data_IF_625200557057
#
_entry.id   IF_625200557057
#
_cell.length_a   1.000
_cell.length_b   1.000
_cell.length_c   1.000
_cell.angle_alpha   90.00
_cell.angle_beta   90.00
_cell.angle_gamma   90.00
#
_symmetry.space_group_name_H-M   'P 1'
#
loop_
_entity.id
_entity.type
_entity.pdbx_description
1 polymer ?
#
# COMPACT_ATOMS: atom_id res chain seq x y z
N UNK A 1 -3.21 3.99 48.24
CA UNK A 1 -3.46 2.97 47.63
C UNK A 1 -4.08 3.03 46.39
N UNK A 2 -5.21 3.60 46.66
CA UNK A 2 -5.69 3.37 45.24
C UNK A 2 -4.93 4.31 43.56
N UNK A 3 -3.71 5.61 43.86
CA UNK A 3 -3.00 5.81 43.01
C UNK A 3 -2.21 5.06 42.72
N UNK A 4 -1.58 4.32 43.56
CA UNK A 4 -0.38 3.42 42.87
C UNK A 4 -1.18 2.54 42.26
N UNK A 5 -2.17 1.49 42.85
CA UNK A 5 -2.57 0.81 41.55
C UNK A 5 -3.15 1.19 40.31
N UNK A 6 -3.52 2.46 40.06
CA UNK A 6 -4.03 2.76 38.66
C UNK A 6 -2.56 2.87 37.99
N UNK A 7 -1.32 3.30 38.41
CA UNK A 7 0.06 3.76 37.69
C UNK A 7 -0.07 2.17 36.93
N UNK A 8 0.16 0.96 38.30
CA UNK A 8 0.37 -0.41 37.39
C UNK A 8 -0.60 -0.76 36.56
N UNK A 9 -2.08 -0.51 36.79
CA UNK A 9 -2.64 -0.75 35.56
C UNK A 9 -2.54 -0.10 34.56
N UNK A 10 -1.79 1.11 33.92
CA UNK A 10 -1.20 1.75 33.26
C UNK A 10 -0.27 0.96 32.70
N UNK A 11 0.48 0.86 33.17
CA UNK A 11 1.91 -0.16 32.69
C UNK A 11 1.76 -1.31 32.14
N UNK A 12 0.46 -2.37 32.85
CA UNK A 12 0.57 -3.30 32.64
C UNK A 12 -0.69 -3.21 31.30
N UNK A 13 -1.21 -2.30 31.20
CA UNK A 13 -2.00 -2.01 29.92
C UNK A 13 -1.55 -1.87 28.19
N UNK A 14 -0.24 -0.99 28.87
CA UNK A 14 1.09 -0.48 27.77
C UNK A 14 2.00 -2.36 27.54
N UNK A 15 2.41 -2.89 28.47
CA UNK A 15 2.58 -4.15 28.15
C UNK A 15 1.96 -5.20 27.15
N UNK A 16 0.27 -4.84 27.59
CA UNK A 16 -1.03 -5.99 27.27
C UNK A 16 -0.60 -5.95 25.85
N UNK A 17 -0.62 -4.23 25.27
CA UNK A 17 -0.95 -4.02 24.12
C UNK A 17 0.56 -4.29 23.09
N UNK A 18 1.81 -3.67 23.65
CA UNK A 18 3.09 -4.22 22.99
C UNK A 18 3.52 -5.86 22.90
N UNK A 19 2.70 -6.41 23.67
CA UNK A 19 2.65 -8.13 24.15
C UNK A 19 1.79 -8.70 22.54
N UNK A 20 0.65 -8.60 22.74
CA UNK A 20 -0.69 -8.81 22.10
C UNK A 20 -0.36 -8.00 20.38
N UNK A 21 -0.31 -6.74 20.41
CA UNK A 21 0.54 -6.68 18.52
C UNK A 21 1.57 -7.73 18.08
N UNK A 22 0.87 -8.00 16.80
CA UNK A 22 1.79 -8.89 16.25
C UNK A 22 3.18 -8.24 15.36
N UNK A 23 2.88 -7.02 15.01
CA UNK A 23 4.29 -6.70 14.62
C UNK A 23 5.31 -6.12 15.68
N UNK A 24 4.82 -5.49 16.98
CA UNK A 24 5.55 -5.52 17.87
C UNK A 24 6.09 -6.60 18.49
N UNK A 25 5.49 -7.75 18.49
CA UNK A 25 6.05 -8.72 19.09
C UNK A 25 7.15 -9.96 17.93
N UNK A 26 6.72 -9.92 16.97
CA UNK A 26 7.68 -10.19 15.79
C UNK A 26 8.83 -9.55 15.81
N UNK A 27 9.17 -7.85 15.96
CA UNK A 27 10.88 -7.39 16.27
C UNK A 27 11.35 -7.60 17.71
N UNK A 28 10.40 -7.29 18.76
CA UNK A 28 10.92 -7.05 20.04
C UNK A 28 10.75 -8.64 20.63
N UNK A 29 10.23 -9.66 20.54
CA UNK A 29 10.23 -10.97 21.51
C UNK A 29 10.00 -11.85 20.59
N UNK A 30 10.05 -12.18 18.87
CA UNK A 30 9.93 -13.40 18.50
C UNK A 30 11.39 -13.95 18.52
N UNK A 31 12.24 -13.83 18.28
CA UNK A 31 13.82 -14.01 18.16
C UNK A 31 14.56 -13.30 19.72
N UNK A 32 14.10 -13.12 20.03
CA UNK A 32 14.19 -12.40 22.07
C UNK A 32 14.13 -13.04 22.76
N UNK A 33 14.75 -14.31 23.49
CA UNK A 33 14.55 -15.11 24.51
C UNK A 33 14.86 -13.88 25.84
N UNK A 34 15.76 -13.87 25.77
CA UNK A 34 16.48 -13.08 27.12
C UNK A 34 14.89 -11.90 27.32
N UNK A 35 14.59 -11.00 26.52
CA UNK A 35 13.59 -9.71 27.00
C UNK A 35 12.45 -10.78 27.60
N UNK A 36 11.24 -11.94 26.88
CA UNK A 36 10.60 -12.84 27.24
C UNK A 36 11.07 -13.06 28.46
N UNK A 37 12.19 -14.17 29.23
CA UNK A 37 12.38 -14.29 30.20
C UNK A 37 12.40 -12.92 31.39
N UNK A 38 13.16 -11.93 31.21
CA UNK A 38 13.30 -11.10 31.56
C UNK A 38 11.29 -10.02 32.25
N UNK A 39 10.36 -10.58 30.82
CA UNK A 39 9.23 -9.89 31.58
C UNK A 39 8.54 -10.57 32.06
N UNK A 40 8.74 -12.47 32.16
CA UNK A 40 8.53 -13.00 32.95
C UNK A 40 8.62 -13.07 34.17
N UNK A 41 10.25 -12.56 34.74
CA UNK A 41 11.01 -12.29 35.82
C UNK A 41 9.88 -11.33 36.76
N UNK A 42 9.53 -10.21 35.84
CA UNK A 42 9.21 -9.17 36.13
C UNK A 42 7.54 -9.04 36.73
N UNK A 43 6.93 -9.97 35.84
CA UNK A 43 5.48 -10.25 36.17
C UNK A 43 5.23 -11.25 37.16
N UNK A 44 5.74 -12.39 37.20
CA UNK A 44 6.00 -12.94 38.88
C UNK A 44 6.39 -12.01 39.68
N UNK A 45 6.97 -11.11 39.82
CA UNK A 45 7.05 -10.02 41.10
C UNK A 45 5.80 -9.29 41.33
N UNK A 46 4.68 -9.32 40.33
CA UNK A 46 3.58 -8.55 40.40
C UNK A 46 2.03 -9.35 40.85
N UNK A 47 2.49 -10.90 40.52
CA UNK A 47 1.33 -11.71 41.13
C UNK A 47 0.86 -11.81 42.53
N UNK A 48 1.42 -11.57 43.48
CA UNK A 48 0.71 -11.11 44.50
C UNK A 48 -0.22 -9.86 44.41
N UNK A 49 -0.47 -9.47 43.81
CA UNK A 49 -1.39 -7.79 43.62
C UNK A 49 -2.69 -8.41 43.07
N UNK A 50 -3.89 -8.51 43.77
CA UNK A 50 -5.22 -9.52 43.49
C UNK A 50 -5.60 -8.65 41.94
N UNK A 51 -5.44 -6.57 42.35
CA UNK A 51 -5.88 -5.98 40.90
C UNK A 51 -5.60 -6.51 39.81
N UNK A 52 -4.33 -6.73 39.67
CA UNK A 52 -3.50 -6.81 38.34
C UNK A 52 -3.71 -8.51 37.96
N UNK A 53 -3.90 -9.04 38.61
CA UNK A 53 -3.95 -10.62 38.07
C UNK A 53 -4.25 -10.90 37.08
N UNK A 54 -5.21 -10.46 36.73
CA UNK A 54 -6.18 -10.82 35.07
C UNK A 54 -4.67 -10.18 33.96
N UNK A 55 -4.36 -8.89 34.08
CA UNK A 55 -3.87 -8.57 33.25
C UNK A 55 -2.13 -9.55 33.22
N UNK A 56 -1.68 -9.49 34.28
CA UNK A 56 -0.67 -10.46 34.28
C UNK A 56 -0.94 -11.86 33.66
N UNK A 57 -1.85 -12.56 33.69
CA UNK A 57 -2.37 -14.16 33.55
C UNK A 57 -2.77 -13.65 32.00
N UNK A 58 -3.39 -12.18 31.16
CA UNK A 58 -3.76 -12.13 30.21
C UNK A 58 -2.28 -11.78 29.45
N UNK A 59 -1.18 -11.29 29.65
CA UNK A 59 0.01 -11.05 28.88
C UNK A 59 0.77 -11.90 28.99
N UNK A 60 0.76 -12.63 29.84
CA UNK A 60 1.43 -14.49 29.82
C UNK A 60 1.00 -14.94 28.88
N UNK A 61 -0.28 -15.46 28.53
CA UNK A 61 -0.96 -15.74 27.44
C UNK A 61 -0.74 -15.64 26.05
N UNK A 62 -0.83 -14.41 26.10
CA UNK A 62 0.00 -13.26 24.56
C UNK A 62 1.31 -13.62 24.62
N UNK A 63 2.31 -13.52 25.82
CA UNK A 63 4.05 -13.87 25.24
C UNK A 63 4.25 -15.33 24.96
N UNK A 64 3.26 -16.17 25.42
CA UNK A 64 3.69 -17.96 24.59
C UNK A 64 2.28 -17.97 23.81
N UNK A 65 1.94 -17.32 22.44
CA UNK A 65 1.17 -17.25 21.51
C UNK A 65 0.12 -17.36 21.29
N UNK A 66 -0.83 -17.56 22.66
CA UNK A 66 -2.10 -16.70 22.33
C UNK A 66 -2.74 -15.82 22.09
N UNK A 67 -2.50 -15.40 21.08
CA UNK A 67 -2.75 -13.77 19.98
C UNK A 67 -3.81 -14.36 19.64
N UNK A 68 -4.90 -14.14 20.03
CA UNK A 68 -6.26 -14.45 19.43
C UNK A 68 -6.57 -13.12 18.40
N UNK A 69 -6.51 -13.11 17.28
CA UNK A 69 -6.97 -11.75 16.28
C UNK A 69 -8.48 -11.80 16.23
N UNK A 70 -8.45 -10.59 16.33
CA UNK A 70 -10.26 -10.30 16.20
C UNK A 70 -10.50 -9.82 14.59
N UNK A 71 -10.46 -11.03 14.02
CA UNK A 71 -11.05 -10.58 12.52
C UNK A 71 -12.24 -10.06 12.36
N UNK A 72 -11.90 -9.23 11.72
CA UNK A 72 -13.24 -7.79 11.41
C UNK A 72 -13.90 -8.02 10.34
N UNK A 73 -14.89 -9.14 10.03
CA UNK A 73 -15.46 -9.69 8.56
C UNK A 73 -16.72 -8.33 8.66
N UNK A 74 -16.15 -7.84 7.54
CA UNK A 74 -16.61 -6.70 6.94
C UNK A 74 -17.75 -7.19 6.10
N UNK A 75 -19.17 -7.64 6.30
CA UNK A 75 -20.13 -7.73 5.04
C UNK A 75 -19.92 -6.95 4.02
N UNK A 76 -19.48 -6.66 2.81
CA UNK A 76 -19.29 -6.55 1.54
C UNK A 76 -20.37 -6.32 0.90
N UNK A 77 -20.95 -6.22 0.13
CA UNK A 77 -21.78 -6.35 -1.36
C UNK A 77 -20.88 -6.95 -2.19
N UNK A 78 -20.97 -8.28 -3.23
CA UNK A 78 -20.38 -8.20 -4.04
C UNK A 78 -19.93 -7.27 -5.19
N UNK A 79 -19.17 -6.94 -5.85
CA UNK A 79 -19.06 -6.13 -6.90
C UNK A 79 -19.65 -6.76 -8.15
N UNK A 80 -20.20 -5.65 -8.98
CA UNK A 80 -20.65 -5.72 -10.27
C UNK A 80 -19.42 -6.39 -11.16
N UNK A 81 -20.46 -7.64 -11.29
CA UNK A 81 -19.79 -8.31 -12.40
C UNK A 81 -19.47 -7.32 -13.84
N UNK A 82 -18.08 -7.18 -13.98
CA UNK A 82 -17.67 -6.72 -15.46
C UNK A 82 -17.43 -8.31 -16.29
N UNK A 83 -17.99 -7.47 -17.46
CA UNK A 83 -17.87 -8.76 -18.81
C UNK A 83 -15.70 -8.34 -19.00
N UNK A 84 -15.27 -9.46 -18.65
CA UNK A 84 -13.74 -9.55 -18.42
C UNK A 84 -12.73 -8.80 -20.02
N UNK A 85 -13.73 -9.26 -20.91
CA UNK A 85 -13.18 -8.72 -22.40
C UNK A 85 -12.78 -9.95 -22.80
N UNK A 86 -11.84 -10.09 -23.85
CA UNK A 86 -10.97 -10.63 -24.54
C UNK A 86 -10.51 -11.48 -23.75
N UNK A 87 -9.57 -10.96 -22.79
CA UNK A 87 -8.33 -11.37 -21.88
C UNK A 87 -8.53 -12.65 -21.05
N UNK A 88 -9.17 -13.90 -21.43
CA UNK A 88 -9.43 -14.68 -21.28
C UNK A 88 -7.85 -15.79 -20.60
N UNK A 89 -6.74 -15.66 -20.14
CA UNK A 89 -5.72 -16.10 -20.22
C UNK A 89 -4.34 -14.91 -20.00
N UNK A 90 -3.86 -14.94 -18.67
CA UNK A 90 -2.64 -13.84 -18.26
C UNK A 90 -1.68 -13.87 -18.79
N UNK A 91 -1.45 -14.43 -19.92
CA UNK A 91 -0.49 -14.00 -20.92
C UNK A 91 -0.63 -13.52 -21.99
N UNK A 92 -2.17 -13.09 -22.12
CA UNK A 92 -2.86 -12.13 -23.06
C UNK A 92 -2.97 -10.30 -22.60
N UNK A 93 -3.06 -10.48 -21.35
CA UNK A 93 -3.45 -9.04 -20.91
C UNK A 93 -2.59 -7.93 -21.20
N UNK A 94 -3.60 -6.85 -22.03
CA UNK A 94 -3.05 -5.81 -22.94
C UNK A 94 -4.20 -4.86 -22.33
N UNK A 95 -3.12 -3.18 -22.09
CA UNK A 95 -4.25 -2.37 -21.52
C UNK A 95 -5.50 -2.19 -22.48
N UNK A 96 -5.28 -2.74 -23.64
CA UNK A 96 -6.64 -2.28 -24.88
C UNK A 96 -7.64 -3.09 -24.94
N UNK A 97 -7.45 -4.71 -23.98
CA UNK A 97 -8.43 -5.59 -23.92
C UNK A 97 -8.60 -6.30 -22.84
N UNK A 98 -8.40 -5.34 -21.87
CA UNK A 98 -9.09 -5.95 -20.33
C UNK A 98 -9.89 -4.78 -20.28
N UNK A 99 -11.16 -4.65 -19.53
CA UNK A 99 -12.28 -3.79 -19.10
C UNK A 99 -11.80 -2.23 -18.20
N UNK A 100 -11.62 -1.49 -18.68
CA UNK A 100 -10.80 -0.43 -17.83
C UNK A 100 -10.65 -0.50 -16.49
N UNK A 101 -12.22 -0.44 -15.92
CA UNK A 101 -12.48 -0.22 -14.83
C UNK A 101 -11.85 -1.64 -13.54
N UNK A 102 -12.35 -2.84 -14.24
CA UNK A 102 -11.50 -3.98 -14.08
C UNK A 102 -10.06 -4.01 -14.13
N UNK A 103 -9.38 -3.65 -14.95
CA UNK A 103 -8.19 -3.61 -15.11
C UNK A 103 -7.48 -2.78 -13.17
N UNK A 104 -8.45 -1.21 -13.44
CA UNK A 104 -7.75 -0.19 -12.14
C UNK A 104 -8.47 -0.80 -10.61
N UNK A 105 -9.36 -1.79 -10.86
CA UNK A 105 -9.62 -2.79 -9.46
C UNK A 105 -8.67 -3.53 -8.99
N UNK A 106 -8.18 -4.09 -9.93
CA UNK A 106 -7.30 -4.95 -9.86
C UNK A 106 -6.21 -4.80 -9.34
N UNK A 107 -5.67 -3.79 -9.89
CA UNK A 107 -4.54 -3.21 -9.81
C UNK A 107 -4.39 -2.26 -8.12
N UNK A 108 -5.34 -1.66 -7.90
CA UNK A 108 -5.93 -1.19 -6.76
C UNK A 108 -6.23 -2.20 -5.90
N UNK A 109 -6.75 -3.17 -5.92
CA UNK A 109 -6.35 -4.80 -4.44
C UNK A 109 -4.94 -4.90 -4.67
N UNK A 110 -4.49 -5.01 -5.98
CA UNK A 110 -3.19 -5.74 -5.45
C UNK A 110 -2.09 -4.31 -4.81
N UNK A 111 -2.46 -3.18 -4.68
CA UNK A 111 -1.54 -2.13 -4.26
C UNK A 111 -1.54 -1.93 -2.72
N UNK A 112 -2.93 -2.22 -2.49
CA UNK A 112 -3.63 -1.88 -1.01
C UNK A 112 -2.93 -3.41 -0.25
N UNK A 113 -3.15 -4.78 -0.88
CA UNK A 113 -2.49 -5.80 -0.66
C UNK A 113 -1.35 -5.58 -0.10
N UNK A 114 -0.37 -4.53 -1.27
CA UNK A 114 1.02 -4.70 -0.90
C UNK A 114 1.09 -3.14 0.25
N UNK A 115 0.59 -2.26 0.28
CA UNK A 115 0.53 -1.40 1.08
C UNK A 115 -0.36 -2.26 2.92
N UNK A 116 -1.07 -2.42 2.72
CA UNK A 116 -1.79 -2.84 3.69
C UNK A 116 -0.36 -4.15 4.55
N UNK A 117 0.80 -4.31 4.28
CA UNK A 117 1.57 -5.16 4.57
C UNK A 117 2.57 -4.94 5.20
N UNK A 118 3.09 -3.08 5.00
CA UNK A 118 4.29 -2.59 5.34
C UNK A 118 3.69 -2.14 7.10
N UNK A 119 5.29 -2.73 7.88
CA UNK A 119 5.13 -2.33 8.64
C UNK A 119 5.76 -1.08 9.64
N UNK A 120 5.14 -0.44 10.34
CA UNK A 120 5.83 0.79 10.88
C UNK A 120 7.30 0.49 11.55
N UNK A 121 7.80 -0.33 11.27
CA UNK A 121 9.14 -1.03 11.95
C UNK A 121 9.82 -0.31 10.36
N UNK A 122 9.61 -0.74 9.31
CA UNK A 122 9.93 -0.20 7.89
C UNK A 122 10.18 1.11 7.53
N UNK A 123 9.46 1.84 7.89
CA UNK A 123 9.58 3.06 7.60
C UNK A 123 10.04 4.05 8.91
N UNK A 124 10.27 3.49 10.08
CA UNK A 124 10.48 3.95 10.96
C UNK A 124 12.23 4.55 11.28
N UNK A 125 12.93 4.58 9.75
CA UNK A 125 14.12 4.28 10.05
C UNK A 125 15.39 3.58 10.70
N UNK A 126 14.74 2.45 11.42
CA UNK A 126 15.74 1.61 11.83
C UNK A 126 16.35 0.35 10.76
N UNK A 127 17.49 0.62 10.87
CA UNK A 127 18.47 -0.23 10.24
C UNK A 127 17.98 -1.23 9.76
N UNK A 128 17.22 -2.09 11.21
CA UNK A 128 17.00 -3.42 11.51
C UNK A 128 16.47 -4.65 10.51
N UNK A 129 15.26 -3.53 10.32
CA UNK A 129 14.30 -4.52 9.12
C UNK A 129 14.31 -2.96 7.08
N UNK A 130 15.21 -3.85 6.64
CA UNK A 130 15.32 -3.19 5.12
C UNK A 130 13.85 -3.51 4.75
N UNK A 131 13.63 -2.37 4.54
CA UNK A 131 11.97 -2.80 4.47
C UNK A 131 11.34 -3.30 3.18
N UNK A 132 10.97 -4.62 2.80
CA UNK A 132 10.90 -5.66 2.48
C UNK A 132 9.65 -5.20 1.63
N UNK A 133 8.20 -5.58 2.60
CA UNK A 133 7.55 -4.82 1.91
C UNK A 133 7.52 -3.89 1.69
N UNK A 134 7.85 -2.54 1.88
CA UNK A 134 7.91 -1.15 1.08
C UNK A 134 8.48 -1.10 -0.33
N UNK A 135 9.72 -2.31 0.03
CA UNK A 135 10.59 -2.46 -1.40
C UNK A 135 9.54 -3.15 -2.50
N UNK A 136 8.87 -3.98 -1.89
CA UNK A 136 7.74 -4.68 -3.17
C UNK A 136 6.38 -3.95 -3.18
N UNK A 137 6.24 -2.77 -2.63
CA UNK A 137 5.14 -2.17 -2.97
C UNK A 137 6.01 -0.88 -4.03
N UNK A 138 6.92 -0.75 -4.14
CA UNK A 138 7.83 0.37 -5.11
C UNK A 138 8.18 -0.41 -6.06
N UNK A 139 8.54 -2.04 -5.89
CA UNK A 139 9.03 -2.47 -7.43
C UNK A 139 7.58 -2.83 -7.77
N UNK A 140 6.57 -3.07 -7.76
CA UNK A 140 5.15 -3.23 -8.08
C UNK A 140 5.07 -2.18 -9.18
N UNK A 141 5.27 -0.21 -8.47
CA UNK A 141 4.87 0.76 -8.98
C UNK A 141 5.81 0.59 -9.89
N UNK A 142 7.03 0.81 -10.05
CA UNK A 142 7.87 0.78 -10.82
C UNK A 142 7.72 -0.02 -12.10
N UNK A 143 7.18 -1.03 -11.84
CA UNK A 143 6.62 -2.07 -12.90
C UNK A 143 5.81 -1.65 -13.86
N UNK A 144 4.56 -1.44 -12.99
CA UNK A 144 3.53 -0.80 -13.65
C UNK A 144 3.38 0.33 -14.31
N UNK A 145 4.05 1.53 -13.62
CA UNK A 145 4.93 2.79 -14.66
C UNK A 145 5.32 2.50 -15.67
N UNK A 146 6.40 1.19 -15.34
CA UNK A 146 7.34 0.94 -17.01
C UNK A 146 6.09 0.20 -18.08
N UNK A 147 5.33 -0.56 -17.68
CA UNK A 147 4.55 -1.14 -18.29
C UNK A 147 2.96 -0.44 -19.26
N UNK A 148 3.01 0.75 -17.98
CA UNK A 148 2.20 1.56 -19.26
C UNK A 148 2.61 2.37 -20.31
N UNK A 149 4.18 3.10 -20.04
CA UNK A 149 5.03 3.32 -20.95
C UNK A 149 5.19 2.75 -22.08
N UNK A 150 5.67 1.18 -21.77
CA UNK A 150 5.68 0.20 -22.79
C UNK A 150 4.20 0.43 -23.86
N UNK A 151 3.48 0.03 -23.00
CA UNK A 151 2.38 0.14 -23.93
C UNK A 151 1.70 0.87 -24.72
N UNK A 152 2.33 1.83 -24.45
CA UNK A 152 2.26 3.22 -25.41
C UNK A 152 2.84 3.14 -26.83
N UNK A 153 4.36 2.82 -26.05
CA UNK A 153 5.06 3.34 -26.71
C UNK A 153 5.49 1.69 -27.79
N UNK A 154 4.90 1.09 -27.59
CA UNK A 154 5.21 -0.32 -28.49
C UNK A 154 4.60 -0.48 -29.80
N UNK A 155 3.37 0.58 -30.22
CA UNK A 155 2.83 0.98 -31.39
C UNK A 155 3.26 2.02 -31.85
N UNK A 156 3.58 1.40 -32.99
CA UNK A 156 3.85 2.26 -34.40
C UNK A 156 3.07 3.50 -35.04
N UNK A 157 1.92 2.45 -35.52
CA UNK A 157 0.76 3.51 -35.49
C UNK A 157 0.43 4.85 -34.81
N UNK A 158 -0.30 5.65 -35.71
CA UNK A 158 -0.68 6.96 -34.28
C UNK A 158 -2.19 6.68 -34.04
N UNK A 159 -3.27 5.95 -34.59
CA UNK A 159 -4.23 5.43 -33.94
C UNK A 159 -4.30 4.59 -33.18
N UNK A 160 -3.43 4.04 -33.44
CA UNK A 160 -3.32 2.68 -32.17
C UNK A 160 -2.65 3.46 -30.79
N UNK A 161 -1.52 4.36 -31.11
CA UNK A 161 -0.92 4.75 -30.11
C UNK A 161 -1.94 5.84 -29.35
N UNK A 162 -3.29 6.63 -30.30
CA UNK A 162 -3.62 7.31 -29.46
C UNK A 162 -5.28 6.65 -28.36
N UNK A 163 -5.69 4.95 -29.50
CA UNK A 163 -6.13 4.58 -28.33
C UNK A 163 -5.79 3.61 -27.03
N UNK A 164 -4.34 3.69 -27.22
CA UNK A 164 -3.63 3.02 -26.04
C UNK A 164 -3.17 4.62 -24.93
N UNK A 165 -3.03 5.74 -25.30
CA UNK A 165 -3.23 6.93 -24.55
C UNK A 165 -4.24 7.03 -23.78
N UNK A 166 -5.45 6.70 -24.30
CA UNK A 166 -6.66 7.19 -23.68
C UNK A 166 -7.13 6.33 -22.83
N UNK A 167 -6.87 5.28 -22.75
CA UNK A 167 -7.16 3.68 -22.07
C UNK A 167 -5.99 4.26 -20.63
N UNK A 168 -5.26 4.79 -20.73
CA UNK A 168 -4.35 5.10 -19.10
C UNK A 168 -4.83 6.54 -19.25
N UNK A 169 -5.37 7.72 -19.67
CA UNK A 169 -6.66 8.62 -19.41
C UNK A 169 -7.62 7.70 -18.42
N UNK A 170 -8.17 7.05 -18.61
CA UNK A 170 -9.66 6.25 -18.69
C UNK A 170 -8.86 5.79 -17.05
N UNK A 171 -7.58 4.83 -17.37
CA UNK A 171 -6.93 4.28 -15.92
C UNK A 171 -7.02 5.49 -14.78
N UNK A 172 -6.22 6.57 -15.10
CA UNK A 172 -6.54 7.55 -13.96
C UNK A 172 -7.49 7.84 -13.61
N UNK A 173 -8.54 8.52 -14.19
CA UNK A 173 -9.69 8.92 -13.79
C UNK A 173 -10.27 7.88 -13.00
N UNK A 174 -10.40 6.48 -13.09
CA UNK A 174 -10.82 5.46 -12.57
C UNK A 174 -10.04 5.44 -10.99
N UNK A 175 -8.59 5.49 -11.44
CA UNK A 175 -7.79 5.40 -9.92
C UNK A 175 -8.14 6.09 -8.86
N UNK A 176 -8.92 7.91 -9.36
CA UNK A 176 -9.05 9.11 -8.49
C UNK A 176 -10.23 8.86 -8.08
N UNK A 177 -11.04 8.16 -8.80
CA UNK A 177 -12.62 7.21 -8.35
C UNK A 177 -12.80 6.42 -7.19
N UNK A 178 -11.91 5.87 -7.03
CA UNK A 178 -11.64 4.19 -6.70
C UNK A 178 -10.65 4.99 -5.25
N UNK A 179 -9.84 6.37 -5.14
CA UNK A 179 -9.20 6.78 -4.11
C UNK A 179 -7.99 5.95 -4.23
N UNK A 180 -7.41 5.35 -5.26
CA UNK A 180 -6.21 4.94 -5.66
C UNK A 180 -4.92 5.71 -6.12
N UNK A 181 -4.49 6.56 -4.79
CA UNK A 181 -3.74 7.81 -5.31
C UNK A 181 -2.46 7.47 -6.03
N UNK A 182 -1.96 6.40 -5.56
CA UNK A 182 -0.59 5.53 -6.10
C UNK A 182 -1.00 5.05 -7.38
N UNK A 183 -1.94 4.29 -7.70
CA UNK A 183 -2.39 4.71 -9.38
C UNK A 183 -2.74 5.53 -9.99
N UNK A 184 -3.00 6.52 -9.47
CA UNK A 184 -3.23 7.85 -9.95
C UNK A 184 -2.26 8.54 -10.46
N UNK A 185 -1.00 8.59 -9.42
CA UNK A 185 0.28 8.94 -9.64
C UNK A 185 1.18 8.59 -10.94
N UNK A 186 1.16 6.98 -11.01
CA UNK A 186 1.88 6.31 -11.98
C UNK A 186 0.81 6.26 -13.26
N UNK A 187 0.05 6.44 -13.69
CA UNK A 187 -1.47 6.54 -14.63
C UNK A 187 -0.36 8.22 -14.78
N UNK A 188 -0.46 9.26 -14.13
CA UNK A 188 0.23 10.39 -14.81
C UNK A 188 1.33 10.56 -14.69
N UNK A 189 2.44 9.88 -14.25
CA UNK A 189 3.76 9.82 -14.33
C UNK A 189 4.06 9.33 -16.28
N UNK A 190 3.33 7.90 -16.20
CA UNK A 190 3.37 7.76 -17.22
C UNK A 190 3.40 8.30 -18.84
N UNK A 191 2.11 9.09 -18.43
CA UNK A 191 1.87 10.27 -19.70
C UNK A 191 2.62 11.64 -19.92
N UNK A 192 3.28 11.60 -18.49
CA UNK A 192 5.11 12.83 -18.16
C UNK A 192 6.01 12.36 -18.34
N UNK A 193 6.37 10.60 -18.84
CA UNK A 193 7.54 10.67 -19.02
C UNK A 193 8.18 10.96 -20.29
N UNK A 194 9.42 11.58 -20.35
CA UNK A 194 10.12 12.02 -21.42
C UNK A 194 9.76 10.93 -22.65
N UNK A 195 9.80 9.66 -23.07
CA UNK A 195 9.48 8.98 -24.47
C UNK A 195 7.65 9.48 -24.60
N UNK A 196 7.27 9.88 -23.47
CA UNK A 196 5.39 9.49 -24.16
C UNK A 196 5.58 11.31 -24.40
N UNK A 197 6.10 12.28 -23.25
CA UNK A 197 5.48 13.40 -23.42
C UNK A 197 6.06 14.33 -24.77
N UNK A 198 7.02 13.61 -25.63
CA UNK A 198 7.54 14.03 -26.66
C UNK A 198 6.47 13.70 -28.00
N UNK A 199 5.58 12.51 -27.74
CA UNK A 199 4.97 12.64 -28.64
C UNK A 199 3.81 13.68 -29.29
N UNK A 200 3.91 15.06 -29.67
CA UNK A 200 3.03 15.82 -29.83
C UNK A 200 1.68 15.24 -30.56
N UNK A 201 2.06 14.78 -31.76
CA UNK A 201 1.35 14.59 -32.60
C UNK A 201 0.18 13.54 -31.79
N UNK A 202 1.03 13.06 -30.90
CA UNK A 202 -0.45 11.99 -30.58
C UNK A 202 -1.53 12.86 -29.58
N UNK A 203 -0.63 13.92 -29.16
CA UNK A 203 -1.51 14.15 -27.80
C UNK A 203 -2.91 15.15 -28.49
N UNK A 204 -2.26 15.82 -29.95
CA UNK A 204 -2.39 16.95 -30.57
C UNK A 204 -4.12 16.55 -31.27
N UNK A 205 -4.23 15.18 -31.31
CA UNK A 205 -5.68 14.24 -31.75
C UNK A 205 -6.26 14.08 -31.26
N UNK A 206 -6.16 14.51 -29.39
CA UNK A 206 -6.99 14.02 -28.51
C UNK A 206 -7.39 15.41 -27.94
N UNK A 207 -8.78 16.04 -28.21
CA UNK A 207 -9.09 17.32 -27.56
C UNK A 207 -8.89 17.26 -26.41
N UNK A 208 -9.43 15.66 -25.75
CA UNK A 208 -9.42 15.51 -24.52
C UNK A 208 -8.53 15.89 -23.15
N UNK A 209 -6.94 15.23 -24.50
CA UNK A 209 -6.15 15.46 -23.55
C UNK A 209 -5.43 17.04 -23.32
N UNK A 210 -5.89 17.82 -24.35
CA UNK A 210 -5.35 19.01 -23.85
C UNK A 210 -6.10 19.49 -23.10
N UNK A 211 -7.30 19.08 -22.65
CA UNK A 211 -8.09 19.56 -21.44
C UNK A 211 -7.60 19.29 -20.43
N UNK A 212 -7.15 17.48 -19.99
CA UNK A 212 -6.69 16.59 -18.87
C UNK A 212 -5.22 17.02 -18.98
N UNK A 213 -4.23 17.35 -20.03
CA UNK A 213 -3.03 17.81 -19.15
C UNK A 213 -3.13 19.12 -18.45
N UNK A 214 -4.33 20.13 -18.68
CA UNK A 214 -4.67 21.26 -17.94
C UNK A 214 -4.90 21.40 -16.65
N UNK A 215 -5.67 19.95 -16.21
CA UNK A 215 -5.91 19.67 -14.98
C UNK A 215 -5.09 19.13 -14.20
N UNK A 216 -4.29 18.17 -15.30
CA UNK A 216 -2.70 17.30 -14.46
C UNK A 216 -1.74 18.52 -14.33
N UNK A 217 -1.63 19.44 -15.17
CA UNK A 217 -0.90 20.41 -14.72
C UNK A 217 -1.30 21.61 -13.73
N UNK A 218 -2.20 21.91 -13.14
CA UNK A 218 -2.20 22.83 -12.34
C UNK A 218 -2.44 22.10 -10.79
N UNK A 219 -2.36 20.35 -10.51
CA UNK A 219 -2.54 19.70 -9.53
C UNK A 219 -1.06 19.24 -9.31
N UNK A 220 -0.34 19.12 -9.51
CA UNK A 220 1.01 18.68 -9.40
C UNK A 220 1.73 19.13 -8.33
N UNK A 221 1.74 20.65 -8.07
CA UNK A 221 2.42 21.25 -7.19
C UNK A 221 1.62 21.46 -5.84
N UNK A 222 0.57 21.16 -5.87
CA UNK A 222 -0.69 21.70 -4.59
C UNK A 222 -0.61 20.46 -3.63
N UNK A 223 -0.81 19.01 -4.38
CA UNK A 223 -1.56 18.09 -3.31
C UNK A 223 -0.03 16.79 -3.50
N UNK A 224 1.10 17.29 -3.22
CA UNK A 224 2.08 16.33 -2.95
C UNK A 224 2.35 16.00 -1.82
N UNK A 225 1.42 14.84 -1.19
CA UNK A 225 1.34 14.52 0.18
C UNK A 225 3.05 13.76 0.49
N UNK A 226 3.77 14.30 0.85
CA UNK A 226 5.44 14.03 1.09
C UNK A 226 5.18 12.33 1.42
N UNK A 227 4.03 11.43 1.96
CA UNK A 227 3.97 10.16 2.25
C UNK A 227 3.53 9.78 0.51
N UNK A 228 3.66 10.28 -0.55
CA UNK A 228 2.66 9.52 -1.81
C UNK A 228 4.69 9.89 -2.34
N UNK A 229 5.09 10.67 -2.33
CA UNK A 229 6.67 10.97 -2.63
C UNK A 229 7.38 9.48 -2.62
N UNK A 230 7.20 8.79 -2.01
CA UNK A 230 8.28 7.66 -1.80
C UNK A 230 7.90 6.36 -2.98
N UNK A 231 7.51 6.49 -3.76
CA UNK A 231 7.65 5.54 -5.01
C UNK A 231 7.76 6.02 -6.71
N UNK A 232 7.68 7.09 -6.79
CA UNK A 232 8.13 7.62 -7.93
C UNK A 232 9.49 8.11 -7.84
N UNK A 233 10.21 7.19 -8.19
CA UNK A 233 11.76 7.57 -8.45
C UNK A 233 11.48 8.06 -9.87
N UNK A 234 11.43 9.11 -10.39
CA UNK A 234 12.13 10.01 -11.24
C UNK A 234 13.10 9.48 -11.71
N UNK A 235 13.45 8.85 -12.72
CA UNK A 235 14.86 8.25 -12.79
C UNK A 235 15.91 9.56 -13.63
N UNK A 236 16.62 9.89 -12.78
CA UNK A 236 17.07 11.04 -13.61
C UNK A 236 17.91 10.62 -14.89
N UNK A 237 17.44 10.93 -15.97
CA UNK A 237 17.76 11.31 -17.44
C UNK A 237 19.19 10.57 -17.45
N UNK A 238 19.98 9.61 -17.23
CA UNK A 238 21.17 9.72 -18.00
C UNK A 238 21.25 9.90 -19.96
#
# INVERSE_FOLDING_TARGET
MVSRNFQGLIVLSFIKKWVRDTSYFKVDFADNSILRHKLEIFLSGIDGVPSLAENVTAILRCLHGDRAKVDQVIRQCAPEKLDLGLALTFDRVRITNVHPLELARQVTLHEWDLYSRIEFNEVNGSEKNWGVNMRRSLDFSNKFLKWLIWSIMCHRALEDRVIVLQRVLDLLILFEALGNLQGTQEARAALQTSPVHRLSETFDVSSIFLYCMRYIGKNFLTEVDPCILLFVTVVPDS
#
